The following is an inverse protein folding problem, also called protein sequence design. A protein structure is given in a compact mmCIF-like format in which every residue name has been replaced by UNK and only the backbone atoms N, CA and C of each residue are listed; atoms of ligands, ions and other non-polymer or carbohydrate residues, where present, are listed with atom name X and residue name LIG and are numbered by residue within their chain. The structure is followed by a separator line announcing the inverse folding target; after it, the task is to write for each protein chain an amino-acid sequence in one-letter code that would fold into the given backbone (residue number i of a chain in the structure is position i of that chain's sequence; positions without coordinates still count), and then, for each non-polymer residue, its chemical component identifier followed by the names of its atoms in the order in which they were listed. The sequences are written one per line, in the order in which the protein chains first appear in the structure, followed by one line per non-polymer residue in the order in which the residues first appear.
data_IF_136453361349
#
_entry.id   IF_136453361349
#
_cell.length_a   1.000
_cell.length_b   1.000
_cell.length_c   1.000
_cell.angle_alpha   90.00
_cell.angle_beta   90.00
_cell.angle_gamma   90.00
#
_symmetry.space_group_name_H-M   'P 1'
#
loop_
_entity.id
_entity.type
_entity.pdbx_description
1 polymer ?
#
# COMPACT_ATOMS: atom_id res chain seq x y z
N UNK A 1 -1.83 -9.03 -12.86
CA UNK A 1 -1.36 -8.27 -14.19
C UNK A 1 -2.74 -8.14 -14.96
N UNK A 2 -3.78 -8.77 -14.74
CA UNK A 2 -5.11 -7.61 -15.65
C UNK A 2 -6.20 -6.99 -14.59
N UNK A 3 -5.26 -6.80 -13.70
CA UNK A 3 -5.83 -5.58 -13.04
C UNK A 3 -5.68 -3.95 -13.21
N UNK A 4 -3.35 -4.54 -13.61
CA UNK A 4 -2.93 -3.64 -14.16
C UNK A 4 -3.47 -2.86 -15.53
N UNK A 5 -3.96 -4.12 -16.29
CA UNK A 5 -4.42 -3.56 -17.84
C UNK A 5 -5.95 -2.70 -17.40
N UNK A 6 -6.68 -2.99 -16.47
CA UNK A 6 -8.03 -2.10 -16.29
C UNK A 6 -7.81 -1.17 -15.90
N UNK A 7 -6.42 -0.94 -15.32
CA UNK A 7 -6.25 0.24 -14.60
C UNK A 7 -5.03 1.30 -15.64
N UNK A 8 -5.09 1.00 -16.81
CA UNK A 8 -4.60 1.92 -17.80
C UNK A 8 -3.23 1.32 -18.08
N UNK A 9 -2.79 0.37 -17.57
CA UNK A 9 -1.26 -0.16 -17.66
C UNK A 9 -1.01 -0.93 -18.91
N UNK A 10 0.00 -0.24 -20.25
CA UNK A 10 0.09 -0.60 -21.69
C UNK A 10 0.22 -2.09 -21.44
N UNK A 11 -0.47 -3.06 -22.09
CA UNK A 11 -0.16 -4.49 -22.35
C UNK A 11 1.13 -4.73 -22.11
N UNK A 12 2.37 -4.14 -23.25
CA UNK A 12 3.54 -4.59 -23.18
C UNK A 12 4.11 -4.27 -22.07
N UNK A 13 3.45 -3.60 -21.17
CA UNK A 13 4.30 -3.23 -19.32
C UNK A 13 4.31 -4.27 -18.67
N UNK A 14 2.74 -4.96 -18.98
CA UNK A 14 1.95 -5.62 -17.47
C UNK A 14 2.91 -7.16 -17.39
N UNK A 15 3.83 -7.30 -18.26
CA UNK A 15 4.72 -8.86 -18.09
C UNK A 15 5.71 -8.55 -17.68
N UNK A 16 7.03 -7.14 -17.59
CA UNK A 16 7.36 -6.89 -17.03
C UNK A 16 7.54 -6.46 -15.70
N UNK A 17 6.42 -5.85 -15.12
CA UNK A 17 5.86 -4.94 -13.84
C UNK A 17 5.66 -6.62 -12.83
N UNK A 18 4.88 -7.80 -13.74
CA UNK A 18 4.68 -8.66 -12.59
C UNK A 18 6.15 -9.25 -12.56
N UNK A 19 7.04 -9.73 -13.55
CA UNK A 19 8.67 -10.42 -13.08
C UNK A 19 9.15 -9.39 -12.09
N UNK A 20 9.13 -7.95 -12.02
CA UNK A 20 9.83 -7.20 -11.51
C UNK A 20 9.26 -7.35 -9.98
N UNK A 21 7.56 -6.77 -9.76
CA UNK A 21 7.33 -7.22 -8.26
C UNK A 21 7.31 -8.39 -7.99
N UNK A 22 7.28 -9.72 -8.63
CA UNK A 22 7.46 -11.02 -8.50
C UNK A 22 9.61 -11.58 -7.85
N UNK A 23 10.39 -10.83 -8.58
CA UNK A 23 11.80 -10.76 -7.89
C UNK A 23 12.19 -9.26 -6.41
N UNK A 24 10.83 -8.54 -6.47
CA UNK A 24 11.53 -7.62 -5.34
C UNK A 24 10.82 -7.78 -4.18
N UNK A 25 9.78 -8.36 -4.08
CA UNK A 25 9.03 -8.69 -2.99
C UNK A 25 9.72 -9.30 -1.39
N UNK A 26 10.07 -10.65 -2.24
CA UNK A 26 10.70 -11.59 -1.49
C UNK A 26 12.10 -11.11 -0.85
N UNK A 27 12.70 -10.16 -1.74
CA UNK A 27 13.46 -9.40 -1.54
C UNK A 27 13.72 -8.55 0.06
N UNK A 28 12.72 -7.77 -0.23
CA UNK A 28 12.29 -6.51 0.40
C UNK A 28 12.08 -7.16 1.80
N UNK A 29 11.17 -8.52 1.83
CA UNK A 29 10.69 -9.12 3.29
C UNK A 29 12.14 -9.36 3.78
N UNK A 30 12.83 -10.29 3.11
CA UNK A 30 14.26 -11.06 3.57
C UNK A 30 15.12 -9.89 4.18
N UNK A 31 15.27 -8.70 3.42
CA UNK A 31 15.70 -7.71 4.35
C UNK A 31 15.02 -6.98 5.51
N UNK A 32 14.37 -7.61 6.02
CA UNK A 32 13.39 -6.99 6.80
C UNK A 32 13.31 -8.22 7.80
N UNK A 33 13.78 -9.44 7.97
CA UNK A 33 14.18 -10.32 8.53
C UNK A 33 12.74 -11.72 8.32
N UNK A 34 11.56 -11.14 7.56
CA UNK A 34 10.69 -11.62 7.00
C UNK A 34 10.98 -12.53 6.36
N UNK A 35 10.15 -14.52 6.91
CA UNK A 35 10.55 -15.53 6.27
C UNK A 35 9.15 -15.74 5.57
N UNK A 36 10.19 -16.27 4.08
CA UNK A 36 9.16 -15.96 2.83
C UNK A 36 8.49 -17.18 2.44
N UNK A 37 8.71 -18.34 3.23
CA UNK A 37 8.76 -19.75 2.65
C UNK A 37 7.49 -20.00 2.90
N UNK A 38 6.62 -19.48 2.73
CA UNK A 38 4.90 -19.54 2.94
C UNK A 38 4.43 -18.41 1.86
N UNK A 39 5.31 -17.61 1.23
CA UNK A 39 4.92 -16.81 0.43
C UNK A 39 4.63 -17.06 -1.12
N UNK A 40 3.67 -17.29 -1.63
CA UNK A 40 2.88 -17.53 -2.79
C UNK A 40 2.40 -16.12 -3.83
N UNK A 41 3.56 -16.47 -5.01
CA UNK A 41 2.39 -15.99 -6.35
C UNK A 41 1.25 -16.40 -7.47
N UNK A 42 1.01 -15.26 -6.89
CA UNK A 42 -0.46 -16.12 -8.24
C UNK A 42 -0.50 -15.26 -9.12
N UNK A 43 -0.64 -15.05 -10.32
CA UNK A 43 -0.40 -14.68 -11.33
C UNK A 43 -2.18 -14.61 -11.51
N UNK A 44 -2.96 -13.61 -11.76
CA UNK A 44 -4.29 -12.99 -11.85
C UNK A 44 -4.55 -13.80 -13.30
N UNK A 45 -4.20 -13.96 -14.06
CA UNK A 45 -4.55 -13.88 -15.88
C UNK A 45 -5.03 -16.11 -15.23
N UNK A 46 -3.96 -16.60 -14.52
CA UNK A 46 -3.94 -17.81 -14.17
C UNK A 46 -5.71 -18.47 -13.96
N UNK A 47 -6.38 -18.01 -13.48
CA UNK A 47 -7.25 -18.51 -12.69
C UNK A 47 -8.73 -17.00 -13.49
N UNK A 48 -8.60 -15.79 -13.73
CA UNK A 48 -9.23 -14.82 -13.99
C UNK A 48 -10.13 -14.95 -15.55
N UNK A 49 -9.05 -15.50 -16.09
CA UNK A 49 -9.55 -16.26 -17.75
C UNK A 49 -10.71 -17.09 -17.98
N UNK A 50 -10.90 -17.58 -16.83
CA UNK A 50 -11.71 -18.98 -16.97
C UNK A 50 -12.83 -18.66 -17.01
N UNK A 51 -13.70 -19.94 -17.69
CA UNK A 51 -15.14 -19.68 -17.90
C UNK A 51 -16.01 -18.78 -17.02
N UNK A 52 -15.87 -20.05 -15.71
CA UNK A 52 -16.62 -19.91 -14.41
C UNK A 52 -15.89 -18.47 -13.73
N UNK A 53 -14.89 -17.67 -13.71
CA UNK A 53 -15.00 -16.44 -13.61
C UNK A 53 -15.11 -15.07 -14.35
N UNK A 54 -15.49 -15.49 -15.62
CA UNK A 54 -16.22 -14.73 -16.24
C UNK A 54 -17.64 -14.21 -16.20
N UNK A 55 -18.40 -15.80 -15.83
CA UNK A 55 -19.78 -16.09 -15.69
C UNK A 55 -19.96 -15.63 -14.27
N UNK A 56 -19.15 -15.43 -13.41
CA UNK A 56 -19.31 -15.22 -12.00
C UNK A 56 -19.22 -12.97 -12.25
N UNK A 57 -18.32 -12.76 -13.35
CA UNK A 57 -18.49 -11.62 -13.30
C UNK A 57 -19.81 -10.64 -13.84
N UNK A 58 -20.65 -11.44 -14.59
CA UNK A 58 -21.58 -11.10 -15.33
C UNK A 58 -22.61 -11.17 -14.15
N UNK A 59 -22.80 -12.18 -13.56
CA UNK A 59 -23.54 -12.69 -12.17
C UNK A 59 -23.32 -11.62 -11.24
N UNK A 60 -22.24 -11.00 -10.64
CA UNK A 60 -21.70 -9.73 -10.13
C UNK A 60 -22.54 -8.36 -10.58
N UNK A 61 -22.19 -8.14 -11.73
CA UNK A 61 -23.02 -7.34 -12.25
C UNK A 61 -24.19 -6.56 -11.92
N UNK A 62 -25.38 -7.74 -12.11
CA UNK A 62 -26.51 -7.91 -11.71
C UNK A 62 -26.88 -7.74 -10.83
N UNK A 63 -26.05 -7.62 -9.28
CA UNK A 63 -26.28 -7.24 -8.36
C UNK A 63 -25.75 -5.62 -8.15
N UNK A 64 -25.45 -5.13 -8.81
CA UNK A 64 -24.50 -3.60 -8.39
C UNK A 64 -25.16 -3.06 -9.84
N UNK A 65 -24.91 -1.59 -9.60
CA UNK A 65 -24.61 -0.25 -10.56
C UNK A 65 -23.89 -0.03 -10.97
N UNK A 66 -23.91 0.78 -11.95
CA UNK A 66 -22.61 1.66 -12.17
C UNK A 66 -21.94 3.18 -11.04
N UNK A 67 -22.90 3.27 -10.53
CA UNK A 67 -22.69 4.11 -9.43
C UNK A 67 -21.94 3.31 -8.35
N UNK A 68 -21.98 2.06 -7.63
CA UNK A 68 -21.69 1.41 -6.84
C UNK A 68 -20.19 0.93 -7.64
N UNK A 69 -20.01 0.79 -8.72
CA UNK A 69 -18.65 0.51 -9.39
C UNK A 69 -18.02 1.66 -9.36
N UNK A 70 -18.48 2.62 -9.52
CA UNK A 70 -17.73 4.15 -9.57
C UNK A 70 -17.22 4.46 -7.97
N UNK A 71 -18.09 4.26 -6.86
CA UNK A 71 -17.73 4.48 -5.50
C UNK A 71 -16.78 3.62 -4.94
N UNK A 72 -17.03 2.54 -5.66
CA UNK A 72 -16.02 1.23 -5.45
C UNK A 72 -14.78 1.63 -5.13
N UNK A 73 -14.53 1.94 -7.01
CA UNK A 73 -13.33 1.90 -7.56
C UNK A 73 -12.48 3.54 -7.04
N UNK A 74 -13.24 4.33 -6.40
CA UNK A 74 -12.90 5.82 -6.87
C UNK A 74 -11.43 6.28 -5.75
N UNK A 75 -10.90 5.01 -5.06
CA UNK A 75 -9.80 6.00 -4.08
C UNK A 75 -8.50 4.97 -5.05
N UNK A 76 -8.83 3.88 -6.00
CA UNK A 76 -8.07 2.85 -6.38
C UNK A 76 -7.80 3.26 -7.84
N UNK A 77 -8.78 3.62 -8.64
CA UNK A 77 -8.89 3.68 -10.02
C UNK A 77 -8.61 5.18 -10.31
N UNK A 78 -7.99 6.00 -11.99
CA UNK A 78 -8.61 6.88 -11.93
C UNK A 78 -9.97 7.02 -13.08
N UNK A 79 -10.66 7.48 -12.17
CA UNK A 79 -11.99 7.34 -13.27
C UNK A 79 -12.11 8.73 -14.22
N UNK A 80 -11.97 9.86 -13.73
CA UNK A 80 -12.31 11.12 -14.36
C UNK A 80 -13.74 11.01 -14.38
N UNK A 81 -14.07 12.35 -15.20
CA UNK A 81 -15.20 12.58 -14.97
C UNK A 81 -16.01 11.66 -16.82
N UNK A 82 -15.27 11.48 -17.48
CA UNK A 82 -16.16 10.03 -18.61
C UNK A 82 -15.20 8.66 -17.82
N UNK A 83 -15.83 7.57 -17.09
CA UNK A 83 -14.81 6.80 -16.74
C UNK A 83 -15.04 5.66 -17.72
N UNK A 84 -13.93 5.10 -17.97
CA UNK A 84 -13.69 3.72 -19.00
C UNK A 84 -14.32 2.87 -18.18
N UNK A 85 -14.97 1.98 -18.96
CA UNK A 85 -15.94 0.15 -18.63
C UNK A 85 -14.89 -0.43 -17.73
N UNK A 86 -13.81 -0.39 -18.19
CA UNK A 86 -12.47 -1.32 -17.59
C UNK A 86 -12.46 -0.50 -16.28
N UNK A 87 -12.79 0.57 -15.81
CA UNK A 87 -12.47 0.86 -14.42
C UNK A 87 -13.85 0.67 -13.47
N UNK A 88 -14.92 0.76 -14.32
CA UNK A 88 -16.04 0.22 -13.46
C UNK A 88 -15.88 -1.51 -13.25
N UNK A 89 -15.28 -2.46 -14.31
CA UNK A 89 -14.92 -3.61 -14.00
C UNK A 89 -13.94 -4.16 -13.19
N UNK A 90 -12.94 -3.21 -13.03
CA UNK A 90 -11.78 -3.65 -11.59
C UNK A 90 -12.64 -3.81 -10.51
N UNK A 91 -13.25 -3.22 -10.02
CA UNK A 91 -13.79 -3.42 -8.61
C UNK A 91 -14.45 -4.68 -8.55
N UNK A 92 -15.38 -5.01 -9.41
CA UNK A 92 -15.69 -6.75 -10.03
C UNK A 92 -14.87 -8.16 -9.67
N UNK A 93 -13.91 -7.60 -10.36
CA UNK A 93 -13.24 -8.73 -10.12
C UNK A 93 -11.83 -8.83 -9.37
N UNK A 94 -11.85 -7.80 -8.58
CA UNK A 94 -11.14 -7.15 -7.30
C UNK A 94 -11.71 -8.32 -5.92
N UNK A 95 -12.83 -7.83 -6.04
CA UNK A 95 -14.11 -8.73 -5.44
C UNK A 95 -14.05 -10.06 -5.18
N UNK A 96 -14.07 -10.15 -6.87
CA UNK A 96 -13.88 -11.99 -6.78
C UNK A 96 -12.87 -12.61 -6.90
N UNK A 97 -11.58 -11.81 -6.66
CA UNK A 97 -10.27 -11.92 -6.71
C UNK A 97 -10.05 -13.33 -5.34
N UNK A 98 -10.46 -12.56 -4.12
CA UNK A 98 -11.01 -13.21 -2.96
C UNK A 98 -11.61 -14.35 -2.51
N UNK A 99 -12.51 -14.85 -3.58
CA UNK A 99 -13.10 -16.23 -3.85
C UNK A 99 -11.74 -17.27 -4.38
N UNK A 100 -11.65 -16.27 -5.26
CA UNK A 100 -10.75 -17.36 -6.40
C UNK A 100 -9.41 -17.79 -5.88
N UNK A 101 -9.32 -16.80 -5.25
CA UNK A 101 -7.89 -17.34 -4.19
C UNK A 101 -8.21 -18.27 -2.89
N UNK A 102 -9.17 -18.37 -2.79
CA UNK A 102 -9.76 -19.25 -1.37
C UNK A 102 -8.87 -18.46 -0.26
N UNK A 103 -8.94 -17.52 -0.05
CA UNK A 103 -8.35 -16.59 1.17
C UNK A 103 -9.65 -16.14 2.32
N UNK A 104 -8.73 -16.20 3.46
CA UNK A 104 -10.06 -16.52 4.80
C UNK A 104 -9.69 -14.57 5.12
N UNK A 105 -8.43 -14.09 4.64
CA UNK A 105 -8.04 -12.44 5.12
C UNK A 105 -8.05 -12.25 3.62
N UNK A 106 -8.22 -10.80 3.52
CA UNK A 106 -7.75 -9.68 2.35
C UNK A 106 -7.08 -8.98 2.94
N UNK A 107 -6.21 -7.92 2.77
CA UNK A 107 -5.19 -7.69 3.40
C UNK A 107 -4.78 -6.96 2.24
N UNK A 108 -4.89 -5.22 2.68
CA UNK A 108 -4.71 -3.92 1.72
C UNK A 108 -4.09 -2.48 2.46
N UNK A 109 -4.27 -1.59 1.93
CA UNK A 109 -3.87 -0.08 2.65
C UNK A 109 -5.76 0.22 2.36
N UNK A 110 -5.90 1.30 2.97
CA UNK A 110 -6.96 1.96 3.36
C UNK A 110 -7.85 2.21 2.34
N UNK A 111 -6.74 2.86 1.02
CA UNK A 111 -7.63 3.12 -0.02
C UNK A 111 -8.15 1.79 -0.60
N UNK A 112 -7.97 0.94 -0.75
CA UNK A 112 -8.65 -0.37 -0.50
C UNK A 112 -10.15 -0.45 -0.16
N UNK A 113 -10.50 0.78 1.11
CA UNK A 113 -11.41 -0.08 1.95
C UNK A 113 -12.66 -0.04 1.21
N UNK A 114 -12.79 0.74 0.39
CA UNK A 114 -14.49 0.94 -0.75
C UNK A 114 -14.52 -0.12 -1.35
N UNK A 115 -13.64 -0.77 -1.78
CA UNK A 115 -13.57 -2.22 -2.45
C UNK A 115 -13.92 -3.37 -1.75
N UNK A 116 -13.00 -3.25 -0.85
CA UNK A 116 -13.35 -4.35 0.47
C UNK A 116 -14.70 -4.45 1.13
N UNK A 117 -15.00 -3.38 1.52
CA UNK A 117 -16.75 -3.20 1.77
C UNK A 117 -17.72 -3.50 0.84
N UNK A 118 -17.28 -2.97 -0.39
CA UNK A 118 -18.11 -3.72 -1.59
C UNK A 118 -18.07 -5.29 -2.10
N UNK A 119 -16.93 -5.70 -2.10
CA UNK A 119 -16.74 -7.29 -1.74
C UNK A 119 -17.90 -7.88 -0.75
N UNK A 120 -17.55 -7.50 0.43
CA UNK A 120 -18.47 -7.97 1.61
C UNK A 120 -19.72 -8.02 1.51
N UNK A 121 -19.99 -6.59 0.84
CA UNK A 121 -21.69 -7.08 0.85
C UNK A 121 -21.87 -7.47 -0.13
N UNK A 122 -21.60 -7.89 -1.65
CA UNK A 122 -21.71 -8.46 -3.08
C UNK A 122 -21.54 -9.88 -2.92
N UNK A 123 -20.50 -10.24 -2.49
CA UNK A 123 -20.06 -12.01 -2.58
C UNK A 123 -21.33 -12.82 -2.06
N UNK A 124 -21.46 -12.50 -0.82
CA UNK A 124 -22.68 -13.25 -0.08
C UNK A 124 -24.32 -13.79 -0.94
N UNK A 125 -24.47 -12.27 -1.89
CA UNK A 125 -25.30 -12.17 -2.75
C UNK A 125 -25.03 -13.35 -4.25
N UNK A 126 -23.96 -13.81 -4.62
CA UNK A 126 -23.56 -14.76 -5.04
C UNK A 126 -23.22 -16.19 -4.54
N UNK A 127 -23.19 -16.31 -3.01
CA UNK A 127 -23.51 -17.31 -2.23
C UNK A 127 -22.02 -17.47 -1.84
N UNK A 128 -20.94 -16.55 -2.13
CA UNK A 128 -19.90 -16.40 -1.94
C UNK A 128 -19.49 -16.37 -0.01
N UNK A 129 -18.92 -16.31 1.11
CA UNK A 129 -18.35 -16.08 1.75
C UNK A 129 -17.86 -14.40 2.07
N UNK A 130 -18.07 -13.73 3.19
CA UNK A 130 -17.34 -12.32 3.31
C UNK A 130 -15.83 -12.75 3.86
N UNK A 131 -14.58 -12.27 3.23
CA UNK A 131 -13.73 -12.31 4.16
C UNK A 131 -13.10 -11.44 5.19
N UNK A 132 -12.21 -11.46 6.29
CA UNK A 132 -11.87 -10.80 7.42
C UNK A 132 -10.85 -9.59 6.49
N UNK A 133 -11.53 -8.69 6.84
CA UNK A 133 -10.26 -7.30 6.01
C UNK A 133 -9.25 -6.53 7.28
N UNK A 134 -8.33 -6.88 6.48
CA UNK A 134 -7.14 -5.74 7.41
C UNK A 134 -6.43 -4.86 6.66
N UNK A 135 -6.81 -3.73 7.06
CA UNK A 135 -6.14 -2.35 6.76
C UNK A 135 -5.32 -1.79 7.17
N UNK A 136 -4.46 -1.16 6.59
CA UNK A 136 -3.31 -0.36 7.02
C UNK A 136 -3.20 0.93 6.91
N UNK A 137 -2.77 1.50 7.34
CA UNK A 137 -3.00 2.98 6.81
C UNK A 137 -1.88 3.73 5.85
N UNK A 138 -2.69 4.30 5.06
CA UNK A 138 -1.26 5.22 3.76
C UNK A 138 -0.08 6.05 4.88
N UNK A 139 0.92 5.45 3.96
CA UNK A 139 2.09 6.61 4.60
C UNK A 139 2.28 7.78 3.43
N UNK A 140 2.29 8.88 4.38
CA UNK A 140 2.34 10.23 3.33
C UNK A 140 3.89 10.34 2.55
N UNK A 141 3.51 10.83 1.65
CA UNK A 141 5.18 11.03 0.87
C UNK A 141 5.89 12.01 1.77
N UNK A 142 7.38 12.00 1.07
CA UNK A 142 8.46 12.74 1.76
C UNK A 142 8.10 14.34 1.25
N UNK A 143 7.34 14.42 0.55
CA UNK A 143 6.92 15.73 0.47
C UNK A 143 5.47 16.37 0.69
N UNK A 144 5.26 15.78 1.69
CA UNK A 144 4.33 15.98 2.52
C UNK A 144 2.67 15.74 1.77
N UNK A 145 2.51 15.28 0.95
CA UNK A 145 1.53 14.73 -0.13
C UNK A 145 1.44 13.61 0.27
N UNK A 146 0.48 12.90 -0.80
CA UNK A 146 -0.23 11.69 -0.82
C UNK A 146 1.47 11.19 -1.96
N UNK A 147 1.64 10.45 -1.48
CA UNK A 147 3.13 9.28 -1.97
C UNK A 147 2.57 9.13 -3.44
N UNK A 148 3.47 9.49 -4.73
CA UNK A 148 3.09 9.58 -6.02
C UNK A 148 3.87 8.22 -6.61
N UNK A 149 3.65 7.52 -7.64
CA UNK A 149 4.77 6.87 -8.37
C UNK A 149 5.05 7.86 -9.50
N UNK A 150 4.09 8.40 -10.11
CA UNK A 150 4.92 9.83 -10.90
C UNK A 150 6.02 11.02 -10.19
N UNK A 151 5.69 10.81 -9.36
CA UNK A 151 7.13 11.93 -8.54
C UNK A 151 7.76 11.15 -7.53
N UNK A 152 9.02 11.28 -8.17
CA UNK A 152 10.19 10.60 -7.88
C UNK A 152 10.98 11.24 -6.25
N UNK A 153 10.47 12.58 -6.23
CA UNK A 153 10.51 13.04 -5.21
C UNK A 153 9.56 12.81 -3.87
N UNK A 154 8.61 12.68 -4.08
CA UNK A 154 7.58 12.18 -3.23
C UNK A 154 7.51 11.10 -2.03
N UNK A 155 8.75 9.94 -2.69
CA UNK A 155 9.01 8.51 -2.34
C UNK A 155 10.57 8.51 -2.17
N UNK A 156 11.07 7.33 -1.31
CA UNK A 156 11.95 6.61 -1.72
C UNK A 156 11.86 5.12 -1.95
N UNK A 157 12.73 4.87 -3.62
CA UNK A 157 12.80 3.84 -4.49
C UNK A 157 13.37 2.71 -4.18
N UNK A 158 13.00 1.51 -4.24
CA UNK A 158 13.82 0.54 -3.67
C UNK A 158 15.00 0.79 -4.77
N UNK A 159 15.40 1.14 -5.92
CA UNK A 159 16.50 1.35 -6.47
C UNK A 159 16.89 2.35 -6.41
N UNK A 160 16.88 3.43 -5.51
CA UNK A 160 17.53 4.48 -4.90
C UNK A 160 19.03 4.15 -4.64
N UNK A 161 19.61 5.03 -5.10
CA UNK A 161 21.43 5.04 -4.42
C UNK A 161 21.38 5.89 -2.86
N UNK A 162 22.19 5.28 -1.81
CA UNK A 162 22.30 5.23 -0.78
C UNK A 162 22.34 7.31 -0.68
N UNK A 163 23.02 7.77 -1.91
CA UNK A 163 23.21 9.63 -2.18
C UNK A 163 21.66 9.46 -2.13
N UNK A 164 21.20 9.34 -3.30
CA UNK A 164 19.09 9.79 -3.79
C UNK A 164 18.65 9.44 -2.24
N UNK A 165 18.71 8.41 -1.38
CA UNK A 165 18.03 8.07 -0.33
C UNK A 165 18.62 9.52 0.74
N UNK A 166 19.66 9.83 0.99
CA UNK A 166 19.91 10.75 1.76
C UNK A 166 19.50 12.39 1.51
N UNK A 167 19.72 12.66 -0.07
CA UNK A 167 19.03 13.90 -0.72
C UNK A 167 17.33 14.12 -0.60
N UNK A 168 17.14 12.46 -0.85
CA UNK A 168 15.51 12.74 -0.42
C UNK A 168 14.91 12.90 0.56
N UNK A 169 15.56 12.38 1.83
CA UNK A 169 15.56 12.27 3.00
C UNK A 169 15.56 13.84 3.42
N UNK A 170 17.15 14.46 3.32
CA UNK A 170 17.14 16.18 3.58
C UNK A 170 16.18 16.69 3.27
N UNK A 171 15.97 16.94 1.95
CA UNK A 171 14.26 17.37 1.00
C UNK A 171 13.01 17.34 1.72
N UNK A 172 13.02 16.54 2.87
CA UNK A 172 11.59 15.98 2.57
C UNK A 172 10.72 16.89 3.34
N UNK A 173 9.33 17.13 3.93
CA UNK A 173 8.74 17.97 3.96
C UNK A 173 8.89 17.43 5.80
N UNK A 174 9.14 18.31 6.72
CA UNK A 174 9.49 17.76 8.48
C UNK A 174 9.62 18.68 8.87
N UNK A 175 7.98 19.71 8.85
CA UNK A 175 7.98 21.08 9.76
C UNK A 175 8.30 20.75 11.30
N UNK A 176 8.92 21.22 11.76
CA UNK A 176 9.14 21.14 13.33
C UNK A 176 7.53 21.37 14.31
N UNK A 177 7.87 20.33 15.20
CA UNK A 177 6.39 20.07 15.62
C UNK A 177 5.15 19.45 15.12
N UNK A 178 5.20 19.33 13.94
CA UNK A 178 3.93 18.88 12.55
C UNK A 178 4.23 17.64 12.81
N UNK A 179 3.07 16.81 13.09
CA UNK A 179 3.11 15.35 12.96
C UNK A 179 2.16 15.12 11.90
N UNK A 180 1.21 16.06 11.57
CA UNK A 180 0.69 15.49 10.46
C UNK A 180 0.83 15.52 8.95
N UNK A 181 0.42 15.01 7.95
CA UNK A 181 0.93 14.79 6.37
C UNK A 181 2.89 14.86 6.63
N UNK A 182 3.36 14.20 7.92
CA UNK A 182 5.13 14.01 7.65
C UNK A 182 5.24 12.77 7.64
N UNK A 183 5.57 12.63 6.67
CA UNK A 183 6.26 11.60 5.94
C UNK A 183 7.36 10.87 6.63
N UNK A 184 7.96 11.83 6.61
CA UNK A 184 9.66 11.10 8.03
C UNK A 184 8.82 9.78 9.07
N UNK A 185 8.09 10.87 9.73
CA UNK A 185 7.65 10.35 10.81
C UNK A 185 6.46 9.30 10.66
N UNK A 186 5.90 9.33 9.71
CA UNK A 186 4.95 8.02 9.52
C UNK A 186 5.53 6.50 9.22
N UNK A 187 6.86 7.27 8.30
CA UNK A 187 7.75 6.21 8.05
C UNK A 187 8.69 5.67 9.20
N UNK A 188 8.60 6.70 10.10
CA UNK A 188 9.55 5.94 11.58
C UNK A 188 8.65 4.83 12.47
N UNK A 189 7.10 6.16 12.68
CA UNK A 189 6.35 4.91 13.13
C UNK A 189 6.24 3.83 12.71
N UNK A 190 5.44 3.80 11.28
CA UNK A 190 4.73 2.26 11.10
C UNK A 190 6.44 1.28 10.56
N UNK A 191 7.01 1.62 10.01
CA UNK A 191 8.33 1.02 9.42
C UNK A 191 9.85 0.92 10.51
N UNK A 192 9.93 1.62 10.74
CA UNK A 192 11.05 1.52 11.84
C UNK A 192 11.18 1.23 13.08
N UNK A 193 10.03 1.61 13.81
CA UNK A 193 10.15 1.44 15.08
C UNK A 193 9.07 -0.39 15.33
N UNK A 194 8.48 -0.50 14.41
CA UNK A 194 7.92 -2.07 14.17
C UNK A 194 9.22 -2.99 13.53
N UNK A 195 10.36 -2.66 12.97
CA UNK A 195 11.02 -3.34 12.87
C UNK A 195 12.31 -3.54 14.15
N UNK A 196 12.43 -2.27 14.93
CA UNK A 196 13.46 -2.74 15.91
C UNK A 196 12.40 -3.20 17.36
N UNK A 197 11.79 -2.96 17.41
CA UNK A 197 10.56 -3.90 18.06
C UNK A 197 10.89 -5.33 18.02
N UNK A 198 10.72 -5.78 16.25
CA UNK A 198 10.82 -7.00 16.65
C UNK A 198 11.93 -7.49 16.42
N UNK A 199 12.99 -6.73 16.38
CA UNK A 199 14.49 -7.47 17.06
C UNK A 199 14.44 -7.04 18.73
N UNK A 200 13.84 -6.55 18.79
CA UNK A 200 14.10 -5.80 20.42
C UNK A 200 15.43 -5.08 20.43
N UNK A 201 15.28 -4.01 19.24
CA UNK A 201 16.26 -2.92 19.39
C UNK A 201 15.74 -1.50 20.05
N UNK A 202 16.54 -1.08 19.98
CA UNK A 202 16.28 0.58 20.18
C UNK A 202 16.79 1.27 19.12
N UNK A 203 15.79 2.56 18.83
CA UNK A 203 15.60 3.49 17.57
C UNK A 203 16.98 4.68 18.53
N UNK A 204 18.26 5.12 17.92
CA UNK A 204 19.14 5.92 18.74
C UNK A 204 19.17 7.01 17.46
N UNK A 205 18.94 8.42 17.58
CA UNK A 205 18.66 9.21 16.88
C UNK A 205 20.33 10.10 17.44
N UNK A 206 20.99 9.91 16.50
CA UNK A 206 22.61 10.47 16.64
C UNK A 206 22.14 11.77 16.42
N UNK A 207 22.88 12.61 17.64
CA UNK A 207 23.15 13.76 17.22
C UNK A 207 24.52 14.63 18.05
N UNK A 208 25.08 15.33 17.11
CA UNK A 208 26.19 16.65 17.20
C UNK A 208 25.98 16.88 18.74
N UNK A 209 27.09 16.97 19.66
CA UNK A 209 26.41 17.44 21.32
C UNK A 209 26.69 18.83 21.70
N UNK A 210 26.69 20.00 20.75
CA UNK A 210 26.08 20.93 20.55
C UNK A 210 24.40 20.80 20.53
N UNK A 211 23.59 20.01 20.02
CA UNK A 211 22.33 19.87 19.72
C UNK A 211 22.00 18.83 21.26
N UNK A 212 22.83 18.68 22.09
CA UNK A 212 22.34 17.81 23.45
C UNK A 212 22.65 16.35 23.01
N UNK A 213 24.03 15.86 22.23
CA UNK A 213 23.89 14.28 21.80
C UNK A 213 23.08 13.56 21.42
N UNK A 214 23.23 12.18 21.09
CA UNK A 214 22.24 11.47 21.14
C UNK A 214 21.17 11.24 21.92
N UNK A 215 19.98 10.52 21.39
CA UNK A 215 18.63 10.12 22.43
C UNK A 215 18.73 8.92 22.06
N UNK A 216 18.09 8.59 22.74
CA UNK A 216 17.51 6.94 22.75
C UNK A 216 15.95 6.85 22.71
N UNK A 217 15.45 6.27 21.73
CA UNK A 217 14.08 6.04 22.00
C UNK A 217 13.76 4.18 22.26
N UNK A 218 12.68 3.85 22.89
CA UNK A 218 12.31 2.93 23.11
C UNK A 218 11.24 2.37 22.19
N UNK A 219 9.83 3.24 22.21
CA UNK A 219 8.94 3.59 21.26
C UNK A 219 8.37 5.09 20.34
N UNK A 220 7.99 4.34 19.38
CA UNK A 220 7.58 5.80 18.64
C UNK A 220 6.70 7.40 19.48
N UNK A 221 6.12 6.65 20.52
CA UNK A 221 5.35 7.66 21.16
C UNK A 221 6.35 9.20 21.58
N UNK A 222 7.26 8.31 22.38
CA UNK A 222 8.34 9.07 23.32
C UNK A 222 8.87 9.93 22.30
N UNK A 223 9.33 9.51 21.00
CA UNK A 223 9.99 10.27 19.96
C UNK A 223 9.14 11.54 19.64
N UNK A 224 7.71 10.86 19.11
CA UNK A 224 7.24 12.34 18.39
C UNK A 224 6.06 12.84 19.50
N UNK A 225 6.45 13.03 20.91
CA UNK A 225 6.34 13.86 22.10
C UNK A 225 7.34 14.89 22.18
N UNK A 226 8.53 14.32 22.12
CA UNK A 226 9.85 15.41 21.86
C UNK A 226 9.86 16.13 20.79
N UNK A 227 9.05 15.42 19.31
CA UNK A 227 9.17 16.14 18.08
C UNK A 227 8.29 17.12 18.70
N UNK A 228 6.68 16.91 18.73
CA UNK A 228 5.81 18.48 19.39
C UNK A 228 6.65 19.07 20.11
N UNK A 229 6.82 18.77 21.14
CA UNK A 229 7.62 19.55 22.28
C UNK A 229 9.30 20.56 21.52
N UNK A 230 9.50 20.17 19.91
CA UNK A 230 10.44 20.85 19.53
C UNK A 230 11.74 20.51 20.62
N UNK A 231 12.09 19.54 20.97
CA UNK A 231 12.96 19.20 21.58
C UNK A 231 14.10 18.50 20.65
N UNK A 232 13.80 17.71 19.89
CA UNK A 232 14.26 17.27 18.59
C UNK A 232 14.01 17.67 17.46
N UNK A 233 15.01 18.37 16.63
CA UNK A 233 14.87 19.13 14.85
C UNK A 233 14.79 17.81 13.95
N UNK A 234 14.24 18.19 12.56
CA UNK A 234 13.69 17.21 11.71
C UNK A 234 15.73 17.25 11.15
#
# INVERSE_FOLDING_TARGET
DLHGALDNTPWGVLEKRYKYYKAVIPLIFKSIGVNTGKLEFVKGSDFQMKNKYFFDVLKFSTFVSVEDCRKAASEVVKLGDSPKLAGLIYPIMQSLDEEYLNVDVQYGGTDQRKILVFAREVLPKLGYKPRIEIMTPLIPGLIGKKMSASDPKSKIDLLDSEEDVIKKLGGAFCEPGKVEDNGVLAFLRYIIFTIKKDNKEKFVLERDKKFGGNVTYSNYEDLEKDYIQKKIHP
#
